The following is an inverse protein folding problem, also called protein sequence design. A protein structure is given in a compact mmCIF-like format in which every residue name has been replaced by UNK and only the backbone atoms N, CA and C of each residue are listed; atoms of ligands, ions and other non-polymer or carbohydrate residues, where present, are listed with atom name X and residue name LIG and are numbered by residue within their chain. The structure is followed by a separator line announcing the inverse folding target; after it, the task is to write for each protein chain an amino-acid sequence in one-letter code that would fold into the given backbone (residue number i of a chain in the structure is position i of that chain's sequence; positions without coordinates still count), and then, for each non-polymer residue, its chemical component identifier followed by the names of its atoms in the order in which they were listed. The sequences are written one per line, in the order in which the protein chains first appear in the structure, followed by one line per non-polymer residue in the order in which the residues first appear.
data_IF_771807429350
#
_entry.id   IF_771807429350
#
_cell.length_a   1.000
_cell.length_b   1.000
_cell.length_c   1.000
_cell.angle_alpha   90.00
_cell.angle_beta   90.00
_cell.angle_gamma   90.00
#
_symmetry.space_group_name_H-M   'P 1'
#
loop_
_entity.id
_entity.type
_entity.pdbx_description
1 polymer ?
#
# COMPACT_ATOMS: atom_id res chain seq x y z
N UNK A 1 13.00 11.28 -11.05
CA UNK A 1 12.89 10.39 -10.45
C UNK A 1 11.31 10.18 -10.19
N UNK A 2 11.14 8.85 -10.26
CA UNK A 2 9.44 8.18 -9.89
C UNK A 2 9.15 7.70 -8.61
N UNK A 3 8.16 8.28 -7.56
CA UNK A 3 7.92 7.92 -6.09
C UNK A 3 6.83 6.32 -6.36
N UNK A 4 7.76 5.46 -6.20
CA UNK A 4 6.82 4.06 -6.42
C UNK A 4 6.19 3.69 -4.79
N UNK A 5 4.85 3.69 -5.40
CA UNK A 5 4.38 3.09 -3.81
C UNK A 5 3.57 1.17 -4.11
N UNK A 6 4.26 0.34 -3.30
CA UNK A 6 3.94 -0.92 -3.60
C UNK A 6 3.58 -1.59 -2.29
N UNK A 7 2.74 -1.94 -2.47
CA UNK A 7 1.67 -3.11 -1.38
C UNK A 7 1.81 -5.00 -2.09
N UNK A 8 2.65 -5.93 -1.30
CA UNK A 8 1.93 -7.26 -1.40
C UNK A 8 0.52 -7.63 -1.50
N UNK A 9 -0.08 -7.11 -0.62
CA UNK A 9 -1.24 -7.43 -0.63
C UNK A 9 -2.46 -6.75 -1.30
N UNK A 10 -2.40 -5.78 -1.95
CA UNK A 10 -3.19 -4.77 -2.84
C UNK A 10 -2.58 -4.15 -4.23
N UNK A 11 -3.54 -3.88 -5.10
CA UNK A 11 -3.07 -3.72 -6.67
C UNK A 11 -4.05 -2.58 -6.90
N UNK A 12 -2.84 -1.98 -7.45
CA UNK A 12 -3.50 -0.28 -8.25
C UNK A 12 -4.87 -0.90 -9.05
N UNK A 13 -6.03 0.16 -8.49
CA UNK A 13 -7.31 0.04 -9.16
C UNK A 13 -8.14 -1.01 -9.00
N UNK A 14 -7.90 -1.73 -8.54
CA UNK A 14 -8.31 -3.32 -7.65
C UNK A 14 -9.28 -2.96 -6.33
N UNK A 15 -10.15 -3.47 -6.10
CA UNK A 15 -10.99 -3.85 -4.92
C UNK A 15 -9.85 -4.05 -3.57
N UNK A 16 -10.18 -3.11 -2.77
CA UNK A 16 -9.54 -3.39 -1.48
C UNK A 16 -10.29 -4.73 -0.42
N UNK A 17 -9.13 -5.79 -0.56
CA UNK A 17 -9.55 -7.02 0.30
C UNK A 17 -10.22 -6.38 1.49
N UNK A 18 -11.46 -6.64 1.85
CA UNK A 18 -12.28 -6.81 3.51
C UNK A 18 -11.35 -7.14 4.48
N UNK A 19 -10.26 -7.84 4.32
CA UNK A 19 -9.76 -7.67 5.54
C UNK A 19 -9.02 -6.34 6.39
N UNK A 20 -8.26 -5.37 5.03
CA UNK A 20 -7.79 -4.18 5.62
C UNK A 20 -8.83 -3.22 5.23
N UNK A 21 -10.65 -3.33 5.47
CA UNK A 21 -11.11 -2.49 5.79
C UNK A 21 -12.01 -2.72 7.36
N UNK A 22 -12.89 -1.70 7.60
CA UNK A 22 -14.05 -1.71 8.36
C UNK A 22 -15.07 -2.85 8.52
N UNK A 23 -15.12 -3.72 7.45
CA UNK A 23 -15.63 -4.83 6.86
C UNK A 23 -15.23 -6.26 7.62
N UNK A 24 -13.92 -6.12 7.28
CA UNK A 24 -12.92 -7.31 8.18
C UNK A 24 -12.34 -7.04 9.42
N UNK A 25 -11.13 -7.09 9.29
CA UNK A 25 -10.42 -6.88 11.23
C UNK A 25 -10.07 -5.26 10.51
N UNK A 26 -10.02 -4.57 9.81
CA UNK A 26 -9.74 -3.56 9.93
C UNK A 26 -8.15 -2.97 10.20
N UNK A 27 -6.95 -4.21 10.12
CA UNK A 27 -5.75 -3.64 9.77
C UNK A 27 -5.40 -3.14 8.70
N UNK A 28 -4.22 -2.63 8.95
CA UNK A 28 -3.52 -1.84 7.50
C UNK A 28 -3.04 -2.91 6.85
N UNK A 29 -2.69 -2.66 5.11
CA UNK A 29 -2.14 -3.45 4.93
C UNK A 29 -0.56 -3.57 4.63
N UNK A 30 0.26 -4.31 4.05
CA UNK A 30 1.86 -3.97 3.84
C UNK A 30 1.74 -3.32 2.74
N UNK A 31 2.81 -1.88 3.05
CA UNK A 31 3.11 -0.94 1.91
C UNK A 31 4.70 -1.10 2.35
N UNK A 32 5.11 -0.52 1.04
CA UNK A 32 6.51 -0.04 0.40
C UNK A 32 7.06 0.61 -0.34
N UNK A 33 7.95 1.76 -0.16
CA UNK A 33 7.95 2.79 -0.90
C UNK A 33 9.18 2.62 -1.76
N UNK A 34 9.38 2.86 -2.87
CA UNK A 34 10.97 2.52 -4.01
C UNK A 34 10.97 4.36 -4.32
N UNK A 35 12.72 4.55 -5.04
CA UNK A 35 13.13 5.37 -5.24
C UNK A 35 12.19 6.64 -4.65
N UNK A 36 12.62 6.57 -3.39
CA UNK A 36 12.71 8.37 -2.46
C UNK A 36 14.22 8.93 -2.02
N UNK A 37 14.13 9.85 -2.23
CA UNK A 37 15.58 10.44 -2.60
C UNK A 37 15.14 11.13 -0.73
N UNK A 38 16.46 10.53 -0.27
CA UNK A 38 16.90 11.29 1.32
C UNK A 38 17.31 12.65 0.65
N UNK A 39 16.05 13.80 1.23
CA UNK A 39 16.54 14.91 1.66
C UNK A 39 16.43 15.18 2.90
N UNK A 40 18.24 14.64 3.55
CA UNK A 40 18.74 14.85 4.81
C UNK A 40 18.93 16.28 5.14
#
# INVERSE_FOLDING_TARGET
MNLTLFSSALRNGDEILKRYTCQGVDVSPPVEWYGMLTNT
#
